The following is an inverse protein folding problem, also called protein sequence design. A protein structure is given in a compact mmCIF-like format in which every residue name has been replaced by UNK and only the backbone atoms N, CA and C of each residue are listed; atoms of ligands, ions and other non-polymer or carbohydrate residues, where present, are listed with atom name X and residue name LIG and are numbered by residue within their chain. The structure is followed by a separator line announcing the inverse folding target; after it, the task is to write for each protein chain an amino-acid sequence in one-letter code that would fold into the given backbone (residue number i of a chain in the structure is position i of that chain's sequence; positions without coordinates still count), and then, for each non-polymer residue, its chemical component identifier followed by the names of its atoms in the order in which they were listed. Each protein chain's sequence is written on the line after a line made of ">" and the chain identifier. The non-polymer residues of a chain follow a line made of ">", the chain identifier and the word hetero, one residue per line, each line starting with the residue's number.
data_IF_071803079250
#
_entry.id   IF_071803079250
#
_cell.length_a   1.000
_cell.length_b   1.000
_cell.length_c   1.000
_cell.angle_alpha   90.00
_cell.angle_beta   90.00
_cell.angle_gamma   90.00
#
_symmetry.space_group_name_H-M   'P 1'
#
loop_
_entity.id
_entity.type
_entity.pdbx_description
1 polymer ?
#
# COMPACT_ATOMS: atom_id res chain seq x y z
N UNK A 1 17.10 -2.17 8.82
CA UNK A 1 17.10 -3.60 9.41
C UNK A 1 18.26 -4.18 8.05
N UNK A 2 18.85 -5.42 8.27
CA UNK A 2 19.67 -6.54 7.41
C UNK A 2 18.63 -7.50 6.79
N UNK A 3 18.91 -8.08 5.36
CA UNK A 3 18.42 -9.26 4.58
C UNK A 3 18.07 -10.47 5.62
N UNK A 4 19.16 -10.90 6.06
CA UNK A 4 19.21 -12.08 7.62
C UNK A 4 18.40 -11.24 8.59
N UNK A 5 18.09 -10.41 9.11
CA UNK A 5 17.05 -9.65 10.35
C UNK A 5 15.94 -10.03 9.55
N UNK A 6 15.39 -9.66 8.36
CA UNK A 6 13.99 -9.85 7.62
C UNK A 6 13.59 -11.17 7.72
N UNK A 7 14.59 -12.10 6.94
CA UNK A 7 14.56 -13.00 7.15
C UNK A 7 14.09 -14.51 7.99
N UNK A 8 14.40 -13.45 9.38
CA UNK A 8 14.22 -14.34 10.49
C UNK A 8 12.90 -13.94 11.00
N UNK A 9 12.29 -12.83 10.94
CA UNK A 9 11.07 -12.51 11.09
C UNK A 9 9.68 -13.51 10.71
N UNK A 10 10.42 -14.21 9.35
CA UNK A 10 9.26 -14.90 8.71
C UNK A 10 8.37 -15.60 9.41
N UNK A 11 7.36 -16.44 9.09
CA UNK A 11 6.86 -17.51 9.36
C UNK A 11 7.40 -18.82 9.28
N UNK A 12 7.64 -19.50 9.78
CA UNK A 12 8.55 -20.88 9.73
C UNK A 12 7.62 -22.12 8.97
N UNK A 13 6.53 -21.58 8.70
CA UNK A 13 5.70 -22.46 7.85
C UNK A 13 5.01 -21.57 6.27
N UNK A 14 5.46 -20.55 6.01
CA UNK A 14 5.62 -19.90 5.14
C UNK A 14 5.10 -20.56 3.46
N UNK A 15 4.60 -20.56 2.64
CA UNK A 15 4.49 -21.22 1.53
C UNK A 15 4.27 -20.55 0.02
N UNK A 16 4.87 -20.97 -0.70
CA UNK A 16 4.24 -20.72 -2.42
C UNK A 16 3.19 -19.61 -2.58
N UNK A 17 2.34 -20.97 -1.93
CA UNK A 17 0.94 -20.80 -2.39
C UNK A 17 0.44 -19.38 -1.38
N UNK A 18 0.68 -19.12 -0.08
CA UNK A 18 0.26 -18.36 0.51
C UNK A 18 0.74 -16.83 -0.12
N UNK A 19 2.34 -16.60 -0.55
CA UNK A 19 2.68 -15.73 -1.11
C UNK A 19 1.94 -15.48 -2.63
N UNK A 20 1.61 -16.21 -3.21
CA UNK A 20 1.08 -16.20 -4.47
C UNK A 20 -0.32 -15.47 -4.39
N UNK A 21 -1.29 -16.06 -3.34
CA UNK A 21 -2.72 -15.73 -2.78
C UNK A 21 -2.56 -14.16 -2.31
N UNK A 22 -1.82 -14.04 -1.40
CA UNK A 22 -1.61 -12.36 -1.11
C UNK A 22 -1.28 -11.55 -2.05
N UNK A 23 -0.38 -12.00 -3.73
CA UNK A 23 -0.13 -11.54 -4.63
C UNK A 23 -1.47 -10.90 -5.51
N UNK A 24 -2.06 -12.13 -5.39
CA UNK A 24 -3.71 -12.06 -6.79
C UNK A 24 -4.73 -11.52 -5.40
N UNK A 25 -5.03 -11.20 -4.26
CA UNK A 25 -5.80 -10.59 -3.86
C UNK A 25 -5.65 -9.39 -3.78
N UNK A 26 -4.11 -9.05 -3.61
CA UNK A 26 -3.66 -7.70 -3.46
C UNK A 26 -3.97 -6.88 -5.03
N UNK A 27 -3.56 -7.47 -6.29
CA UNK A 27 -3.99 -7.20 -7.40
C UNK A 27 -5.55 -7.15 -7.55
N UNK A 28 -5.98 -8.00 -7.06
CA UNK A 28 -7.87 -8.05 -6.94
C UNK A 28 -8.23 -6.80 -5.93
N UNK A 29 -7.59 -6.13 -5.16
CA UNK A 29 -7.88 -5.02 -4.40
C UNK A 29 -7.44 -4.05 -5.13
N UNK A 30 -6.41 -3.97 -6.47
CA UNK A 30 -5.64 -2.73 -7.09
C UNK A 30 -6.85 -2.38 -8.11
N UNK A 31 -7.06 -3.43 -9.07
CA UNK A 31 -8.18 -3.68 -9.74
C UNK A 31 -9.52 -3.18 -9.55
N UNK A 32 -10.13 -4.06 -8.57
CA UNK A 32 -11.76 -3.69 -8.59
C UNK A 32 -11.97 -2.93 -7.45
N UNK A 33 -11.13 -2.24 -6.07
CA UNK A 33 -11.40 -1.59 -5.67
C UNK A 33 -10.82 -0.41 -5.77
N UNK A 34 -9.67 -0.41 -5.56
CA UNK A 34 -8.95 1.20 -5.33
C UNK A 34 -9.10 1.87 -7.16
N UNK A 35 -8.83 1.08 -7.73
CA UNK A 35 -8.79 1.76 -9.04
C UNK A 35 -9.92 2.10 -9.59
N UNK A 36 -11.06 1.72 -9.03
CA UNK A 36 -12.20 2.44 -9.13
C UNK A 36 -12.50 3.95 -8.62
N UNK A 37 -12.00 3.51 -6.92
CA UNK A 37 -12.23 4.75 -6.58
C UNK A 37 -11.32 5.86 -6.84
N UNK A 38 -10.19 6.02 -6.96
CA UNK A 38 -8.95 6.93 -7.30
C UNK A 38 -9.26 7.30 -8.36
N UNK A 39 -10.26 6.81 -9.70
CA UNK A 39 -10.69 7.07 -10.87
C UNK A 39 -11.60 8.06 -10.90
N UNK A 40 -13.10 7.74 -9.59
CA UNK A 40 -14.17 8.75 -9.56
C UNK A 40 -13.47 10.18 -8.43
N UNK A 41 -12.53 9.32 -7.89
CA UNK A 41 -11.71 10.73 -6.97
C UNK A 41 -10.84 11.87 -7.80
N UNK A 42 -10.03 10.70 -9.32
CA UNK A 42 -9.91 11.68 -10.04
C UNK A 42 -10.61 12.63 -11.10
N UNK A 43 -11.72 12.36 -11.02
CA UNK A 43 -12.70 12.71 -12.13
C UNK A 43 -12.93 14.35 -11.14
N UNK A 44 -13.35 14.30 -10.00
CA UNK A 44 -13.58 15.81 -9.20
C UNK A 44 -12.42 16.15 -9.12
N UNK A 45 -11.54 15.76 -8.48
CA UNK A 45 -9.84 16.23 -7.68
C UNK A 45 -9.55 16.83 -9.06
N UNK A 46 -9.24 16.48 -10.04
CA UNK A 46 -8.52 16.83 -11.62
C UNK A 46 -8.30 18.43 -11.12
N UNK A 47 -9.11 19.36 -11.45
CA UNK A 47 -9.22 20.93 -11.09
C UNK A 47 -9.22 21.78 -9.63
N UNK A 48 -9.35 20.01 -8.48
CA UNK A 48 -9.42 20.65 -6.98
C UNK A 48 -8.37 21.18 -7.18
N UNK A 49 -8.26 22.62 -5.97
CA UNK A 49 -7.07 23.05 -5.32
C UNK A 49 -7.46 22.83 -3.46
N UNK A 50 -6.90 22.19 -3.03
CA UNK A 50 -6.69 21.55 -1.53
C UNK A 50 -6.77 22.17 -0.40
N UNK A 51 -7.81 23.11 0.12
CA UNK A 51 -8.23 23.94 1.16
C UNK A 51 -7.76 23.23 2.52
N UNK A 52 -7.18 22.12 2.84
CA UNK A 52 -6.46 21.75 3.80
C UNK A 52 -5.08 22.05 3.86
N UNK A 53 -4.53 22.19 4.57
CA UNK A 53 -2.95 22.56 4.58
C UNK A 53 -2.34 21.36 4.90
N UNK A 54 -2.34 20.03 5.68
CA UNK A 54 -2.18 19.23 5.82
C UNK A 54 -1.91 18.03 4.59
N UNK A 55 -2.98 18.31 3.72
CA UNK A 55 -3.17 17.85 2.45
C UNK A 55 -2.60 18.61 1.14
N UNK A 56 -2.70 19.42 1.34
CA UNK A 56 -1.17 20.30 0.39
C UNK A 56 0.22 20.34 1.09
N UNK A 57 0.47 20.02 1.96
CA UNK A 57 2.00 19.27 2.56
C UNK A 57 2.28 18.41 1.86
N UNK A 58 1.12 17.23 1.76
CA UNK A 58 1.50 16.08 1.96
C UNK A 58 1.25 16.02 -0.43
N UNK A 59 0.40 16.69 -1.05
CA UNK A 59 0.82 16.82 -2.07
C UNK A 59 2.25 17.39 -2.68
N UNK A 60 2.98 18.40 -1.96
CA UNK A 60 3.84 19.66 -2.39
C UNK A 60 4.88 18.10 -1.91
N UNK A 61 4.85 17.21 -0.90
CA UNK A 61 6.31 16.33 -0.69
C UNK A 61 5.92 15.14 -2.12
N UNK A 62 4.75 14.40 -2.33
CA UNK A 62 4.38 13.44 -2.90
C UNK A 62 4.87 13.86 -4.31
N UNK A 63 4.42 15.31 -4.98
CA UNK A 63 5.49 15.98 -6.50
C UNK A 63 7.41 15.47 -5.99
N UNK A 64 7.53 16.21 -4.97
CA UNK A 64 8.65 16.37 -5.13
C UNK A 64 9.50 14.85 -4.67
N UNK A 65 9.12 14.05 -4.18
CA UNK A 65 9.33 12.35 -4.25
C UNK A 65 9.30 11.80 -5.83
N UNK A 66 8.12 12.22 -6.19
CA UNK A 66 8.04 11.64 -7.71
C UNK A 66 8.61 12.34 -8.49
N UNK A 67 8.76 13.58 -8.50
CA UNK A 67 9.70 14.06 -9.83
C UNK A 67 11.31 13.50 -10.11
N UNK A 68 11.62 12.82 -9.14
CA UNK A 68 12.58 11.52 -9.14
C UNK A 68 12.83 10.46 -9.87
N UNK A 69 11.17 10.02 -10.45
CA UNK A 69 11.15 8.81 -11.03
C UNK A 69 11.01 9.53 -12.48
N UNK A 70 11.95 8.59 -13.50
CA UNK A 70 12.23 8.93 -14.82
C UNK A 70 10.95 9.12 -15.50
N UNK A 71 10.10 8.18 -15.44
CA UNK A 71 8.49 8.28 -16.55
C UNK A 71 7.73 9.82 -16.14
N UNK A 72 8.31 10.63 -16.20
CA UNK A 72 8.03 11.81 -16.33
C UNK A 72 6.67 12.18 -17.08
N UNK A 73 6.51 11.15 -18.44
CA UNK A 73 5.57 11.32 -19.87
C UNK A 73 3.92 10.98 -19.27
N UNK A 74 3.64 10.39 -18.44
CA UNK A 74 2.24 9.83 -17.92
C UNK A 74 1.98 10.95 -17.18
N UNK A 75 2.21 12.09 -16.57
CA UNK A 75 2.08 12.79 -15.77
C UNK A 75 2.12 14.32 -15.83
N UNK A 76 1.27 14.96 -15.92
CA UNK A 76 1.05 16.65 -16.31
C UNK A 76 1.55 16.94 -14.96
N UNK A 77 2.29 18.14 -15.46
CA UNK A 77 3.24 18.98 -14.29
C UNK A 77 1.88 19.49 -12.83
N UNK A 78 0.53 20.20 -13.83
CA UNK A 78 -0.65 20.09 -13.14
C UNK A 78 -1.82 19.15 -12.09
N UNK A 79 -1.28 17.90 -12.46
CA UNK A 79 -1.84 17.06 -12.15
C UNK A 79 -1.79 16.53 -10.17
N UNK A 80 -2.55 16.58 -10.02
CA UNK A 80 -2.43 16.63 -8.10
C UNK A 80 -2.23 14.60 -8.00
N UNK A 81 -1.72 14.97 -6.83
CA UNK A 81 -1.24 13.00 -6.76
C UNK A 81 -2.25 12.29 -6.13
N UNK A 82 -3.73 12.52 -6.43
CA UNK A 82 -4.86 11.86 -6.42
C UNK A 82 -4.81 10.93 -8.21
N UNK A 83 -4.85 11.98 -8.94
CA UNK A 83 -4.79 11.75 -10.10
C UNK A 83 -3.50 11.23 -10.64
N UNK A 84 -2.30 11.43 -10.46
CA UNK A 84 -1.17 10.89 -10.40
C UNK A 84 -1.14 9.09 -9.85
N UNK A 85 -1.65 8.99 -9.06
CA UNK A 85 -2.12 7.69 -8.39
C UNK A 85 -3.34 6.76 -9.05
N UNK A 86 -4.00 7.64 -9.69
CA UNK A 86 -4.86 6.52 -9.89
C UNK A 86 -4.19 6.38 -11.47
N UNK A 87 -3.56 7.05 -12.26
CA UNK A 87 -3.03 6.76 -13.18
C UNK A 87 -1.25 5.20 -13.03
N UNK A 88 -1.27 5.07 -11.57
CA UNK A 88 -0.03 4.68 -11.66
C UNK A 88 -0.48 3.31 -10.61
N UNK A 89 -1.51 3.38 -10.49
CA UNK A 89 -2.14 1.57 -10.02
C UNK A 89 -2.33 0.32 -11.26
N UNK A 90 -2.48 1.08 -12.43
CA UNK A 90 -2.66 0.08 -13.70
C UNK A 90 -0.77 -0.82 -13.86
N UNK A 91 0.24 0.45 -13.58
CA UNK A 91 1.46 0.45 -13.45
C UNK A 91 1.70 -1.23 -12.32
N UNK A 92 1.64 -0.76 -11.13
CA UNK A 92 1.24 -1.24 -9.60
C UNK A 92 0.51 -2.65 -9.95
N UNK A 93 -0.29 -2.66 -10.93
CA UNK A 93 -0.94 -4.07 -10.84
C UNK A 93 -0.15 -5.27 -12.11
N UNK A 94 0.44 -4.52 -13.08
CA UNK A 94 1.12 -5.41 -13.92
C UNK A 94 2.84 -5.44 -13.02
N UNK A 95 3.36 -4.71 -12.53
CA UNK A 95 4.60 -4.75 -11.73
C UNK A 95 4.39 -6.33 -10.83
N UNK A 96 3.51 -6.11 -9.98
CA UNK A 96 2.84 -7.35 -9.17
C UNK A 96 2.52 -8.70 -9.66
N UNK A 97 1.94 -8.30 -10.77
CA UNK A 97 1.54 -9.75 -11.97
C UNK A 97 2.84 -10.25 -12.08
N UNK A 98 3.48 -9.67 -12.71
CA UNK A 98 4.89 -9.89 -13.03
C UNK A 98 5.95 -10.77 -12.04
N UNK A 99 6.20 -9.77 -11.02
CA UNK A 99 6.61 -10.97 -9.57
C UNK A 99 5.83 -11.87 -9.24
N UNK A 100 4.74 -12.33 -9.29
CA UNK A 100 3.51 -13.21 -8.86
C UNK A 100 4.19 -14.46 -10.16
N UNK A 101 4.19 -14.12 -11.40
CA UNK A 101 4.82 -14.76 -12.42
C UNK A 101 6.01 -15.91 -12.27
N UNK A 102 7.15 -14.98 -11.76
CA UNK A 102 8.16 -14.72 -11.43
C UNK A 102 8.67 -15.85 -10.02
N UNK A 103 7.94 -15.46 -9.07
CA UNK A 103 7.41 -16.57 -7.37
C UNK A 103 6.22 -17.86 -8.30
N UNK A 104 6.09 -17.91 -9.40
CA UNK A 104 5.44 -19.12 -9.66
C UNK A 104 6.34 -19.97 -10.30
N UNK A 105 7.62 -19.28 -11.14
CA UNK A 105 8.21 -20.22 -11.77
C UNK A 105 9.48 -20.35 -10.91
N UNK A 106 10.06 -19.73 -10.13
CA UNK A 106 11.11 -19.98 -9.47
C UNK A 106 11.04 -20.83 -8.39
N UNK A 107 10.42 -20.47 -7.18
CA UNK A 107 10.19 -21.15 -6.00
C UNK A 107 9.31 -22.35 -5.98
N UNK A 108 10.20 -23.47 -5.02
CA UNK A 108 9.25 -24.61 -4.35
C UNK A 108 8.41 -24.66 -3.82
N UNK A 109 7.36 -25.24 -3.63
CA UNK A 109 5.95 -25.39 -3.03
C UNK A 109 6.60 -25.15 -1.10
N UNK A 110 7.23 -26.07 -1.20
CA UNK A 110 7.81 -25.85 0.94
C UNK A 110 8.90 -24.64 0.78
N UNK A 111 8.50 -23.72 1.10
CA UNK A 111 9.50 -22.69 1.10
C UNK A 111 10.06 -22.11 2.57
N UNK A 112 11.43 -22.88 3.08
CA UNK A 112 11.84 -22.84 4.24
C UNK A 112 12.54 -21.89 4.79
N UNK A 113 12.26 -20.75 5.63
CA UNK A 113 13.28 -19.32 5.76
C UNK A 113 14.86 -19.56 5.41
N UNK A 114 15.41 -20.61 5.83
CA UNK A 114 16.50 -21.15 5.81
C UNK A 114 17.19 -21.01 3.96
N UNK A 115 16.17 -21.52 3.77
CA UNK A 115 16.54 -21.43 2.19
C UNK A 115 16.39 -20.56 1.57
N UNK A 116 15.93 -19.64 1.81
CA UNK A 116 15.26 -18.04 0.95
C UNK A 116 16.75 -17.75 0.11
N UNK A 117 16.94 -17.15 -1.03
CA UNK A 117 18.19 -16.39 -1.14
C UNK A 117 17.41 -15.12 -1.81
N UNK A 118 18.64 -14.06 -1.81
CA UNK A 118 18.63 -12.81 -1.63
C UNK A 118 17.02 -11.88 -3.08
N UNK A 119 17.49 -13.18 -3.78
CA UNK A 119 16.14 -12.90 -4.54
C UNK A 119 14.51 -13.43 -4.36
N UNK A 120 15.13 -14.03 -3.21
CA UNK A 120 13.23 -14.61 -2.88
C UNK A 120 12.90 -14.04 -2.36
N UNK A 121 13.88 -13.22 -1.37
CA UNK A 121 13.29 -12.47 -0.14
C UNK A 121 12.99 -10.92 -0.63
N UNK A 122 13.94 -10.64 -2.15
CA UNK A 122 13.55 -9.11 -2.51
C UNK A 122 12.10 -9.63 -3.22
N UNK A 123 11.86 -10.60 -3.52
CA UNK A 123 10.51 -10.75 -4.32
C UNK A 123 9.24 -10.88 -3.03
N UNK A 124 9.87 -11.70 -1.71
CA UNK A 124 8.88 -11.41 -0.84
C UNK A 124 8.39 -10.32 -0.42
N UNK A 125 9.75 -9.43 -0.20
CA UNK A 125 9.32 -7.60 0.03
C UNK A 125 8.35 -6.75 -1.20
N UNK A 126 9.12 -7.34 -2.52
CA UNK A 126 8.00 -6.37 -3.34
C UNK A 126 6.43 -6.57 -2.36
N UNK A 127 5.73 -7.92 -2.92
CA UNK A 127 4.64 -7.90 -2.42
C UNK A 127 3.99 -7.80 -1.23
N UNK A 128 5.11 -7.99 -0.03
CA UNK A 128 4.36 -7.15 1.19
C UNK A 128 4.41 -5.72 0.87
N UNK A 129 5.24 -4.83 0.04
CA UNK A 129 5.14 -3.48 0.24
C UNK A 129 3.56 -2.93 -1.09
N UNK A 130 3.45 -4.32 -1.89
CA UNK A 130 2.20 -3.64 -2.83
C UNK A 130 1.02 -3.99 -1.83
N UNK A 131 0.94 -4.63 -1.00
CA UNK A 131 -0.12 -5.12 -0.28
C UNK A 131 -0.10 -3.80 0.89
N UNK A 132 1.22 -3.37 1.83
CA UNK A 132 0.97 -2.01 2.26
C UNK A 132 0.33 -0.80 1.31
N UNK A 133 1.14 -0.61 0.18
CA UNK A 133 0.68 0.65 -0.57
C UNK A 133 -0.51 0.18 -1.00
N UNK A 134 -1.63 -0.73 -1.40
CA UNK A 134 -2.91 -1.16 -1.90
C UNK A 134 -3.64 -0.49 -0.31
N UNK A 135 -3.32 -1.28 0.53
CA UNK A 135 -4.01 -0.42 2.19
C UNK A 135 -3.97 0.97 2.33
N UNK A 136 -3.20 1.64 2.00
CA UNK A 136 -2.47 2.94 2.59
C UNK A 136 -3.66 4.31 1.49
N UNK A 137 -3.78 3.38 0.62
CA UNK A 137 -4.00 4.35 -0.95
C UNK A 137 -5.64 4.23 -0.34
N UNK A 138 -6.40 3.47 0.19
CA UNK A 138 -7.72 3.86 0.70
C UNK A 138 -7.47 4.42 1.89
N UNK A 139 -7.02 4.34 2.76
CA UNK A 139 -6.64 4.97 3.88
C UNK A 139 -6.57 6.67 3.85
N UNK A 140 -5.46 7.00 2.45
CA UNK A 140 -5.18 7.67 2.75
C UNK A 140 -6.04 9.01 1.58
N UNK A 141 -6.68 8.67 0.73
CA UNK A 141 -8.03 8.63 0.00
C UNK A 141 -8.89 9.60 0.64
N UNK A 142 -9.18 8.62 2.03
CA UNK A 142 -10.26 8.72 2.94
C UNK A 142 -10.30 10.03 4.08
N UNK A 143 -8.72 10.28 4.21
CA UNK A 143 -8.21 10.98 4.85
C UNK A 143 -8.43 12.57 4.28
N UNK A 144 -8.34 12.64 2.93
CA UNK A 144 -7.86 13.48 1.64
C UNK A 144 -9.42 14.08 1.93
N UNK A 145 -10.94 12.99 1.65
CA UNK A 145 -12.41 13.53 1.46
C UNK A 145 -12.53 14.45 2.96
N UNK A 146 -12.10 13.61 4.50
CA UNK A 146 -12.63 14.29 5.31
C UNK A 146 -12.21 15.61 5.63
N UNK A 147 -10.84 15.74 4.90
CA UNK A 147 -9.88 16.89 5.73
C UNK A 147 -10.62 18.26 4.42
N UNK A 148 -10.89 17.66 3.66
CA UNK A 148 -11.09 18.83 2.38
C UNK A 148 -12.39 18.95 3.07
N UNK A 149 -13.12 18.00 3.42
CA UNK A 149 -14.86 18.45 3.77
C UNK A 149 -14.73 19.60 5.28
N UNK A 150 -13.78 18.66 6.56
CA UNK A 150 -13.58 19.82 7.51
C UNK A 150 -13.23 21.20 6.94
N UNK A 151 -12.45 21.75 5.92
CA UNK A 151 -11.60 22.84 5.09
C UNK A 151 -13.10 23.72 5.08
N UNK A 152 -14.21 22.83 3.94
CA UNK A 152 -15.55 23.66 3.27
C UNK A 152 -17.09 23.15 4.47
N UNK A 153 -16.93 23.03 5.24
CA UNK A 153 -18.34 22.22 6.24
C UNK A 153 -18.05 22.84 7.92
N UNK A 154 -18.32 23.49 8.62
CA UNK A 154 -17.27 23.89 9.74
C UNK A 154 -18.13 22.58 10.72
N UNK A 155 -19.21 21.90 10.41
CA UNK A 155 -19.55 20.72 10.93
C UNK A 155 -18.77 19.31 11.06
N UNK A 156 -18.20 19.57 10.37
CA UNK A 156 -17.25 17.77 9.75
C UNK A 156 -16.01 18.07 10.74
N UNK A 157 -16.05 17.10 11.61
CA UNK A 157 -14.53 17.58 12.43
C UNK A 157 -13.72 16.15 12.27
N UNK A 158 -12.52 16.11 12.18
CA UNK A 158 -10.83 15.12 11.92
C UNK A 158 -11.76 13.94 13.19
N UNK A 159 -11.39 15.10 14.31
CA UNK A 159 -11.92 13.55 15.62
C UNK A 159 -12.80 12.74 15.37
N UNK A 160 -14.44 13.38 15.05
CA UNK A 160 -15.33 12.45 14.70
C UNK A 160 -15.47 11.40 13.79
N UNK A 161 -14.18 11.00 13.06
CA UNK A 161 -13.78 10.59 11.73
C UNK A 161 -13.24 9.78 12.14
N UNK A 162 -11.86 10.15 12.35
CA UNK A 162 -10.71 9.04 12.73
C UNK A 162 -10.05 9.71 14.46
N UNK A 163 -9.88 8.09 14.81
CA UNK A 163 -9.22 7.89 15.92
C UNK A 163 -7.86 8.07 15.99
N UNK A 164 -7.11 8.89 17.19
CA UNK A 164 -5.82 9.08 17.25
C UNK A 164 -4.79 8.08 16.54
N UNK A 165 -4.67 6.75 16.81
CA UNK A 165 -4.37 5.44 16.49
C UNK A 165 -4.34 6.04 14.59
N UNK A 166 -5.45 5.73 13.88
CA UNK A 166 -5.72 6.01 12.52
C UNK A 166 -5.04 7.14 11.99
N UNK A 167 -5.25 8.60 12.59
CA UNK A 167 -4.48 9.60 12.46
C UNK A 167 -3.02 9.46 12.30
N UNK A 168 -2.38 8.82 13.29
CA UNK A 168 -0.71 8.63 13.55
C UNK A 168 -0.66 7.78 12.53
N UNK A 169 -1.22 6.47 12.40
CA UNK A 169 -0.73 5.43 11.19
C UNK A 169 -0.32 6.38 9.57
N UNK A 170 -1.32 7.35 9.39
CA UNK A 170 -1.41 7.69 7.69
C UNK A 170 -0.27 8.38 8.11
N UNK A 171 -0.29 9.76 9.09
CA UNK A 171 1.06 10.52 9.10
C UNK A 171 2.46 9.85 9.52
N UNK A 172 2.49 8.62 10.19
CA UNK A 172 3.60 8.19 10.42
C UNK A 172 4.28 7.21 9.57
N UNK A 173 3.36 6.62 8.16
CA UNK A 173 3.55 6.00 6.99
C UNK A 173 3.85 6.52 5.51
N UNK A 174 3.38 7.98 5.94
CA UNK A 174 3.36 8.51 4.61
C UNK A 174 4.61 8.45 3.80
N UNK A 175 5.69 8.60 4.34
CA UNK A 175 6.79 8.75 3.40
C UNK A 175 7.58 6.96 3.53
N UNK A 176 7.29 6.12 4.31
CA UNK A 176 7.40 4.63 3.53
C UNK A 176 5.69 4.84 2.69
N UNK A 177 5.05 5.03 2.80
CA UNK A 177 4.06 5.24 1.33
C UNK A 177 4.37 5.97 0.31
N UNK A 178 4.98 6.90 0.25
CA UNK A 178 5.85 7.30 -0.77
C UNK A 178 7.03 6.73 -1.48
N UNK A 179 7.80 6.21 -1.04
CA UNK A 179 8.99 4.97 -0.79
C UNK A 179 7.88 3.42 -1.80
N UNK A 180 7.44 3.22 -1.13
CA UNK A 180 6.47 1.91 -1.42
C UNK A 180 5.85 2.28 -3.12
N UNK A 181 4.99 3.59 -3.45
CA UNK A 181 4.61 4.05 -4.64
C UNK A 181 5.65 3.96 -5.80
N UNK A 182 7.03 4.46 -5.41
CA UNK A 182 8.05 4.70 -6.47
C UNK A 182 8.57 2.96 -6.73
N UNK A 183 8.53 2.13 -5.59
CA UNK A 183 9.19 0.94 -6.19
C UNK A 183 8.23 0.03 -6.75
N UNK A 184 6.64 0.21 -6.42
CA UNK A 184 5.70 -0.62 -7.25
C UNK A 184 5.50 0.02 -8.72
N UNK A 185 5.63 1.96 -8.71
CA UNK A 185 5.90 2.44 -10.19
C UNK A 185 6.73 2.03 -10.57
N UNK A 186 7.40 1.38 -10.55
CA UNK A 186 8.62 1.01 -11.96
C UNK A 186 8.19 1.15 -13.39
N UNK A 187 8.90 1.29 -14.10
CA UNK A 187 8.55 1.33 -15.98
C UNK A 187 8.77 0.14 -16.17
N UNK A 188 7.83 -0.77 -17.62
CA UNK A 188 7.73 -1.97 -17.85
C UNK A 188 8.92 -2.67 -18.26
N UNK A 189 9.27 -3.63 -18.19
CA UNK A 189 10.49 -4.15 -18.27
C UNK A 189 11.72 -3.99 -16.97
N UNK A 190 11.51 -2.80 -16.18
CA UNK A 190 12.34 -2.13 -15.21
C UNK A 190 12.96 -3.45 -14.07
N UNK A 191 11.70 -3.90 -13.61
CA UNK A 191 11.42 -4.79 -12.27
C UNK A 191 12.28 -6.10 -12.66
N UNK A 192 11.92 -6.58 -14.09
CA UNK A 192 13.23 -7.78 -14.58
C UNK A 192 14.46 -7.99 -14.54
N UNK A 193 14.56 -6.68 -15.33
CA UNK A 193 16.13 -6.32 -15.02
C UNK A 193 16.83 -6.10 -13.75
N UNK A 194 16.02 -5.23 -13.12
CA UNK A 194 16.57 -4.77 -11.39
C UNK A 194 16.71 -6.36 -10.86
N UNK A 195 15.76 -7.30 -10.58
CA UNK A 195 15.45 -8.52 -10.27
C UNK A 195 16.89 -9.52 -10.68
N UNK A 196 17.03 -9.31 -12.28
CA UNK A 196 18.13 -10.62 -12.68
C UNK A 196 19.43 -9.77 -12.10
N UNK A 197 19.79 -8.90 -11.41
CA UNK A 197 21.03 -8.30 -11.16
C UNK A 197 21.20 -9.20 -9.40
N UNK A 198 19.99 -9.73 -8.88
CA UNK A 198 19.97 -9.86 -8.05
C UNK A 198 21.11 -11.48 -7.85
N UNK A 199 21.84 -11.71 -6.93
CA UNK A 199 22.66 -13.18 -6.81
C UNK A 199 21.93 -13.98 -6.59
N UNK A 200 21.59 -15.62 -6.77
CA UNK A 200 21.03 -16.67 -5.91
C UNK A 200 21.88 -17.18 -5.38
N UNK A 201 21.75 -16.00 -4.19
CA UNK A 201 22.96 -16.57 -2.66
C UNK A 201 21.64 -17.04 -2.18
N UNK A 202 21.95 -18.05 -0.86
CA UNK A 202 21.34 -18.43 0.68
C UNK A 202 21.32 -17.30 1.62
N UNK A 203 20.13 -16.48 1.99
CA UNK A 203 20.52 -15.66 2.70
C UNK A 203 21.43 -16.37 4.52
N UNK A 204 21.37 -17.49 4.53
CA UNK A 204 21.37 -17.91 6.25
C UNK A 204 22.89 -19.24 5.64
N UNK A 205 23.68 -18.39 4.98
CA UNK A 205 24.86 -19.00 4.30
C UNK A 205 25.97 -18.61 4.33
N UNK A 206 26.29 -16.94 4.47
CA UNK A 206 27.16 -15.99 4.68
C UNK A 206 27.16 -14.40 4.57
N UNK A 207 27.71 -13.78 5.35
CA UNK A 207 27.72 -12.89 6.06
C UNK A 207 27.53 -11.85 4.83
N UNK A 208 26.60 -11.01 5.24
CA UNK A 208 25.96 -10.02 4.68
C UNK A 208 26.49 -9.19 4.30
N UNK A 209 27.25 -8.47 5.07
CA UNK A 209 28.65 -7.95 4.34
C UNK A 209 29.78 -8.43 3.83
N UNK A 210 30.21 -9.43 3.79
CA UNK A 210 31.40 -10.14 2.43
C UNK A 210 30.65 -10.35 1.24
N UNK A 211 28.98 -10.30 1.25
CA UNK A 211 28.22 -10.81 -0.08
C UNK A 211 27.90 -9.17 -0.76
N UNK A 212 27.91 -7.79 0.24
CA UNK A 212 27.82 -6.42 0.06
C UNK A 212 29.20 -5.85 -0.72
N UNK A 213 30.38 -6.41 0.05
CA UNK A 213 31.77 -6.49 -0.14
C UNK A 213 31.70 -7.21 -1.82
N UNK A 214 31.50 -8.14 -1.57
CA UNK A 214 31.96 -8.95 -3.12
C UNK A 214 30.83 -8.23 -4.72
N UNK A 215 29.69 -7.95 -4.41
CA UNK A 215 28.77 -7.81 -5.69
C UNK A 215 28.17 -6.37 -5.45
N UNK A 216 28.58 -5.42 -4.17
CA UNK A 216 27.79 -4.37 -3.81
C UNK A 216 26.31 -3.83 -3.69
N UNK A 217 26.19 -3.40 -2.89
CA UNK A 217 24.55 -2.75 -1.87
C UNK A 217 23.50 -3.18 -3.29
N UNK A 218 23.86 -2.12 -4.43
CA UNK A 218 23.13 -2.11 -5.81
C UNK A 218 22.90 -3.67 -6.26
N UNK A 219 23.41 -4.31 -6.35
CA UNK A 219 23.19 -6.28 -6.18
C UNK A 219 22.86 -6.82 -5.77
N UNK A 220 22.35 -6.50 -4.01
CA UNK A 220 21.80 -7.03 -3.30
C UNK A 220 20.23 -6.56 -2.87
N UNK A 221 20.20 -5.61 -3.34
CA UNK A 221 18.87 -4.64 -3.04
C UNK A 221 18.73 -3.52 -4.09
N UNK A 222 18.72 -3.87 -5.47
CA UNK A 222 18.86 -2.91 -6.55
C UNK A 222 17.45 -2.14 -6.45
N UNK A 223 16.51 -2.41 -5.72
CA UNK A 223 14.67 -1.39 -5.87
C UNK A 223 15.35 -0.38 -4.69
N UNK A 224 16.06 -0.56 -3.48
CA UNK A 224 16.45 -0.15 -2.65
C UNK A 224 14.86 0.05 -1.86
N UNK A 225 14.76 -1.28 -1.27
CA UNK A 225 13.22 -1.25 -0.49
C UNK A 225 13.14 -1.46 0.65
N UNK A 226 14.96 -1.16 1.11
CA UNK A 226 14.83 -0.67 2.50
C UNK A 226 14.46 -0.75 3.62
N UNK A 227 14.08 -2.10 4.03
CA UNK A 227 13.39 -2.65 4.89
C UNK A 227 11.99 -1.75 5.65
N UNK A 228 10.76 -1.55 4.67
CA UNK A 228 9.68 -1.08 5.03
C UNK A 228 9.55 -2.04 5.96
N UNK A 229 9.48 -1.12 8.01
CA UNK A 229 9.17 -1.80 9.14
C UNK A 229 8.14 -3.21 8.91
N UNK A 230 8.63 -3.97 9.22
CA UNK A 230 7.50 -5.27 9.46
C UNK A 230 5.88 -4.84 10.26
N UNK A 231 6.00 -3.85 11.14
CA UNK A 231 5.15 -2.92 11.65
C UNK A 231 3.94 -3.22 10.01
N UNK A 232 4.30 -2.48 9.47
CA UNK A 232 4.13 -2.18 8.00
C UNK A 232 2.77 -3.41 7.13
N UNK A 233 3.45 -4.47 6.88
CA UNK A 233 2.45 -5.55 6.10
C UNK A 233 2.56 -6.79 7.12
N UNK A 234 1.97 -7.03 8.15
CA UNK A 234 2.81 -8.46 8.95
C UNK A 234 2.11 -10.01 8.43
N UNK A 235 1.77 -9.88 7.29
CA UNK A 235 1.31 -11.32 6.46
C UNK A 235 2.30 -12.62 7.05
N UNK A 236 3.21 -12.44 6.53
CA UNK A 236 4.03 -12.92 6.64
C UNK A 236 5.36 -13.25 7.87
N UNK A 237 4.89 -12.79 8.54
CA UNK A 237 5.29 -12.67 10.24
C UNK A 237 4.65 -13.14 11.63
N UNK A 238 3.10 -13.30 10.77
CA UNK A 238 2.08 -13.73 11.93
C UNK A 238 2.01 -15.67 11.70
N UNK A 239 1.98 -16.08 12.56
CA UNK A 239 2.11 -17.60 12.24
C UNK A 239 0.50 -18.17 12.19
N UNK A 240 -0.51 -17.44 11.27
CA UNK A 240 -1.84 -17.97 11.75
C UNK A 240 -2.23 -18.59 10.67
N UNK A 241 -3.59 -18.82 10.63
CA UNK A 241 -4.24 -19.13 9.23
C UNK A 241 -4.14 -17.84 8.28
N UNK A 242 -3.37 -17.49 7.53
CA UNK A 242 -3.42 -16.73 6.29
C UNK A 242 -4.25 -15.89 5.68
N UNK A 243 -5.23 -17.23 5.29
CA UNK A 243 -6.02 -17.39 4.06
C UNK A 243 -7.37 -16.32 5.32
N UNK A 244 -7.99 -17.25 6.60
CA UNK A 244 -8.64 -16.29 7.58
C UNK A 244 -8.75 -14.65 7.26
N UNK A 245 -7.00 -14.12 7.66
CA UNK A 245 -6.95 -12.75 7.67
C UNK A 245 -6.81 -12.03 6.72
N UNK A 246 -6.71 -12.42 4.97
CA UNK A 246 -6.68 -12.10 4.04
C UNK A 246 -8.15 -12.33 3.30
N UNK A 247 -9.10 -12.96 3.52
CA UNK A 247 -10.38 -12.85 3.82
C UNK A 247 -11.10 -11.93 4.03
N UNK A 248 -10.60 -11.51 5.77
CA UNK A 248 -11.17 -10.72 6.61
C UNK A 248 -10.83 -8.95 6.16
N UNK A 249 -9.54 -8.68 5.66
CA UNK A 249 -8.35 -7.44 4.71
C UNK A 249 -9.61 -7.01 3.71
N UNK A 250 -9.68 -8.16 2.85
CA UNK A 250 -10.41 -7.81 1.46
C UNK A 250 -11.64 -7.34 1.68
N UNK A 251 -12.28 -7.95 2.94
CA UNK A 251 -13.96 -7.71 2.86
C UNK A 251 -14.12 -6.33 3.68
N UNK A 252 -12.99 -5.64 4.27
CA UNK A 252 -13.07 -4.86 4.59
C UNK A 252 -12.84 -3.63 4.19
N UNK A 253 -11.87 -4.13 2.65
CA UNK A 253 -11.64 -2.94 1.91
C UNK A 253 -12.92 -2.97 1.22
N UNK A 254 -13.78 -3.79 0.57
CA UNK A 254 -15.03 -3.44 0.17
C UNK A 254 -15.84 -2.70 0.26
N UNK A 255 -15.95 -2.24 1.98
CA UNK A 255 -16.65 -1.81 2.80
C UNK A 255 -16.30 -0.40 2.74
N UNK A 256 -15.08 0.08 2.99
CA UNK A 256 -14.37 0.70 2.76
C UNK A 256 -14.25 1.82 1.56
N UNK A 257 -14.59 1.03 0.50
CA UNK A 257 -14.53 1.83 -0.73
C UNK A 257 -16.27 2.28 -0.75
N UNK A 258 -17.08 1.30 -0.28
CA UNK A 258 -18.86 2.12 -0.18
C UNK A 258 -18.84 3.19 0.72
N UNK A 259 -17.91 3.46 1.71
CA UNK A 259 -17.87 4.89 2.56
C UNK A 259 -16.84 5.76 2.01
N UNK A 260 -15.95 5.49 1.07
CA UNK A 260 -15.52 6.58 0.28
C UNK A 260 -16.39 6.96 -0.51
N UNK A 261 -17.45 6.17 -1.62
CA UNK A 261 -18.34 6.46 -2.46
C UNK A 261 -18.90 7.88 -1.39
N UNK A 262 -19.60 7.34 -0.17
CA UNK A 262 -20.77 8.44 0.08
C UNK A 262 -19.83 9.75 0.67
N UNK A 263 -18.50 9.46 0.91
CA UNK A 263 -17.60 10.62 1.38
C UNK A 263 -16.95 11.35 0.48
N UNK A 264 -16.76 10.85 -0.64
CA UNK A 264 -16.88 12.08 -2.11
C UNK A 264 -17.84 12.49 -2.32
N UNK A 265 -19.05 11.92 -2.30
CA UNK A 265 -20.63 12.58 -2.75
C UNK A 265 -20.95 13.82 -1.50
N UNK A 266 -20.23 13.26 -0.28
CA UNK A 266 -20.24 14.22 0.87
C UNK A 266 -19.76 15.37 0.44
N UNK A 267 -18.34 15.52 0.38
CA UNK A 267 -17.14 16.70 0.07
C UNK A 267 -17.89 17.41 -1.03
N UNK A 268 -18.26 16.90 -2.41
CA UNK A 268 -18.94 17.52 -3.56
C UNK A 268 -20.31 18.13 -2.83
N UNK A 269 -21.04 17.46 -2.45
CA UNK A 269 -22.58 18.74 -2.02
C UNK A 269 -21.99 19.83 -0.99
N UNK A 270 -20.70 19.43 -0.21
CA UNK A 270 -20.72 20.10 0.91
C UNK A 270 -20.04 21.65 0.25
N UNK A 271 -19.13 21.34 -0.78
CA UNK A 271 -18.38 22.52 -1.17
C UNK A 271 -19.76 23.37 -2.36
N UNK A 272 -20.50 22.37 -2.72
CA UNK A 272 -21.86 23.22 -3.60
C UNK A 272 -22.78 24.55 -2.29
N UNK A 273 -22.50 24.05 -0.76
CA UNK A 273 -22.92 24.57 -0.14
C UNK A 273 -24.28 23.60 0.47
N UNK A 274 -24.53 22.45 0.26
CA UNK A 274 -25.52 21.61 0.27
C UNK A 274 -25.41 20.98 1.30
N UNK A 275 -26.10 20.55 2.71
CA UNK A 275 -26.04 19.41 3.50
C UNK A 275 -27.21 18.66 3.53
N UNK A 276 -26.65 17.43 3.86
CA UNK A 276 -27.34 16.28 3.55
C UNK A 276 -27.12 15.36 4.69
N UNK A 277 -28.27 15.22 5.73
CA UNK A 277 -28.43 14.77 7.22
C UNK A 277 -28.50 12.88 6.36
N UNK A 278 -29.03 12.92 5.21
CA UNK A 278 -29.43 11.53 5.55
C UNK A 278 -28.10 11.06 5.15
N UNK A 279 -27.45 11.71 4.01
CA UNK A 279 -25.88 10.89 3.78
C UNK A 279 -24.94 11.12 4.96
N UNK A 280 -25.07 11.94 5.55
CA UNK A 280 -24.40 11.69 6.67
C UNK A 280 -24.64 10.74 7.95
N UNK A 281 -25.99 10.74 8.20
CA UNK A 281 -26.76 9.55 8.88
C UNK A 281 -25.69 7.72 8.21
N UNK A 282 -26.09 7.83 6.85
CA UNK A 282 -25.30 6.60 5.89
C UNK A 282 -23.76 6.21 6.44
N UNK A 283 -23.01 7.40 5.81
CA UNK A 283 -21.50 7.40 6.30
C UNK A 283 -21.33 7.17 7.50
N UNK A 284 -22.12 7.51 8.71
CA UNK A 284 -21.83 7.11 10.21
C UNK A 284 -21.96 5.14 10.34
N UNK A 285 -22.63 5.30 10.26
CA UNK A 285 -23.06 3.68 9.82
C UNK A 285 -21.98 2.95 9.46
N UNK A 286 -21.80 3.12 8.04
CA UNK A 286 -20.82 2.36 7.35
C UNK A 286 -18.79 2.66 8.27
N UNK A 287 -19.41 3.69 8.48
CA UNK A 287 -17.71 4.34 9.17
C UNK A 287 -17.74 3.22 10.65
N UNK A 288 -18.53 3.24 11.27
CA UNK A 288 -18.74 2.31 12.43
C UNK A 288 -18.47 0.40 11.81
N UNK A 289 -18.97 0.15 10.73
CA UNK A 289 -19.14 -0.89 10.18
C UNK A 289 -17.91 -0.81 9.84
N UNK A 290 -16.79 -0.31 9.32
CA UNK A 290 -15.34 -0.31 8.94
C UNK A 290 -14.56 -0.53 10.37
N UNK A 291 -14.78 0.51 10.90
CA UNK A 291 -14.11 0.23 12.07
C UNK A 291 -14.45 -0.77 12.83
N UNK A 292 -15.44 -1.62 12.96
CA UNK A 292 -15.55 -2.63 13.61
C UNK A 292 -14.72 -3.79 12.54
N UNK A 293 -14.76 -3.67 11.67
CA UNK A 293 -13.80 -4.81 10.52
C UNK A 293 -12.06 -4.69 11.07
N UNK A 294 -12.23 -3.21 10.87
CA UNK A 294 -10.47 -2.75 11.20
C UNK A 294 -10.19 -3.58 12.61
N UNK A 295 -11.12 -3.30 13.73
CA UNK A 295 -10.71 -3.82 14.87
C UNK A 295 -10.77 -5.46 15.17
N UNK A 296 -11.28 -6.09 14.13
CA UNK A 296 -11.31 -7.78 14.05
C UNK A 296 -10.17 -7.98 13.33
N UNK A 297 -9.42 -7.22 12.54
CA UNK A 297 -8.09 -7.20 11.96
C UNK A 297 -7.07 -6.93 12.94
N UNK A 298 -6.77 -5.87 13.36
CA UNK A 298 -6.01 -5.53 14.24
C UNK A 298 -5.70 -6.59 15.97
N UNK A 299 -7.00 -7.04 15.87
CA UNK A 299 -7.06 -8.36 16.87
C UNK A 299 -6.41 -9.43 16.64
N UNK A 300 -6.83 -9.91 15.24
CA UNK A 300 -6.03 -10.77 15.11
C UNK A 300 -4.86 -11.13 14.62
N UNK A 301 -4.21 -9.36 14.02
CA UNK A 301 -2.69 -9.39 14.52
C UNK A 301 -2.06 -9.38 15.93
N UNK A 302 -3.18 -8.86 16.98
CA UNK A 302 -1.92 -8.81 17.97
C UNK A 302 -1.95 -10.34 18.91
N UNK A 303 -2.96 -11.35 18.35
CA UNK A 303 -3.45 -12.43 18.86
C UNK A 303 -2.18 -13.18 18.58
N UNK A 304 -1.59 -12.91 17.21
CA UNK A 304 -0.66 -13.72 16.40
C UNK A 304 0.40 -13.48 15.77
N UNK A 305 1.01 -12.38 16.34
CA UNK A 305 2.56 -11.84 16.26
C UNK A 305 2.65 -11.93 17.50
#
# INVERSE_FOLDING_TARGET
>A
MKMSDYVKTLAPELTKEVVLEDARLTVTRLKDDILPAYEQAAKLMVKWKFNDEAIRNAQSEFKKTWVNHKDTRMVAPSDNFIVILSKCIPVFVRNLEKVSEIIADTWSEDVRPKGLTFKNANLLQFVEISSFVSKYMLSLLDFVYVSETAAVDEDTKLDDNFNQKQLENIKSNYAAFLDGVNICGYRDGQIEELLNVIPDITVHGTSEDSIKSAHGQKSTDPMNMGFIPISLNPIYHIRMGIAAWQISNFKASKEEVKLLQLRLLYLQRAADGKKDARLEKEISYLKDLVDEHQYKIAEMERRYA
#
